data_IF_395768917515
#
_entry.id   IF_395768917515
#
_cell.length_a   1.000
_cell.length_b   1.000
_cell.length_c   1.000
_cell.angle_alpha   90.00
_cell.angle_beta   90.00
_cell.angle_gamma   90.00
#
_symmetry.space_group_name_H-M   'P 1'
#
loop_
_entity.id
_entity.type
_entity.pdbx_description
1 polymer ?
#
# COMPACT_ATOMS: atom_id res chain seq x y z
N UNK A 1 11.73 4.79 -3.08
CA UNK A 1 10.25 4.53 -2.37
C UNK A 1 9.21 5.59 -2.04
N UNK A 2 7.67 5.51 -2.37
CA UNK A 2 6.76 6.78 -1.95
C UNK A 2 5.71 6.16 -1.49
N UNK A 3 5.47 6.50 -0.33
CA UNK A 3 4.41 5.33 0.52
C UNK A 3 3.00 6.62 0.87
N UNK A 4 1.89 6.14 0.48
CA UNK A 4 0.58 6.72 0.75
C UNK A 4 0.04 6.02 1.51
N UNK A 5 -0.51 6.75 2.47
CA UNK A 5 -1.55 6.05 3.31
C UNK A 5 -3.03 6.62 3.55
N UNK A 6 -3.92 5.75 2.60
CA UNK A 6 -5.28 6.47 3.14
C UNK A 6 -5.84 5.51 4.48
N UNK A 7 -6.24 6.63 4.99
CA UNK A 7 -7.33 6.17 6.37
C UNK A 7 -8.89 6.65 6.87
N UNK A 8 -9.50 6.04 7.42
CA UNK A 8 -10.47 6.37 8.00
C UNK A 8 -10.31 7.32 9.82
N UNK A 9 -11.01 8.26 9.49
CA UNK A 9 -11.34 8.65 11.19
C UNK A 9 -10.78 7.42 12.47
N UNK A 10 -11.22 6.34 11.87
CA UNK A 10 -11.27 5.44 12.75
C UNK A 10 -9.92 4.72 13.29
N UNK A 11 -9.19 5.09 12.51
CA UNK A 11 -7.40 4.21 12.36
C UNK A 11 -7.06 5.65 13.15
N UNK A 12 -6.98 7.18 12.64
CA UNK A 12 -6.17 7.71 12.72
C UNK A 12 -6.61 8.38 14.15
N UNK A 13 -7.93 8.01 14.59
CA UNK A 13 -8.02 8.40 16.03
C UNK A 13 -8.00 7.45 16.96
N UNK A 14 -6.67 6.17 16.80
CA UNK A 14 -6.91 5.61 17.33
C UNK A 14 -5.33 5.04 17.24
N UNK A 15 -4.73 5.57 16.72
CA UNK A 15 -3.17 5.26 16.17
C UNK A 15 -2.72 6.67 16.03
N UNK A 16 -1.51 6.96 16.78
CA UNK A 16 -0.91 8.00 16.99
C UNK A 16 -0.24 8.61 15.54
N UNK A 17 0.20 9.77 15.16
CA UNK A 17 1.20 9.97 13.94
C UNK A 17 2.76 9.50 13.85
N UNK A 18 2.86 9.15 15.11
CA UNK A 18 4.17 8.45 15.63
C UNK A 18 3.93 7.17 15.31
N UNK A 19 3.49 6.53 15.78
CA UNK A 19 2.96 5.31 15.61
C UNK A 19 2.86 4.77 14.29
N UNK A 20 1.97 5.11 13.36
CA UNK A 20 1.66 5.15 12.00
C UNK A 20 3.00 5.47 11.19
N UNK A 21 4.21 6.68 11.52
CA UNK A 21 4.92 6.64 10.73
C UNK A 21 6.47 4.90 10.84
N UNK A 22 6.15 4.51 12.59
CA UNK A 22 6.63 3.99 12.48
C UNK A 22 6.12 2.35 11.77
N UNK A 23 5.01 1.70 12.07
CA UNK A 23 4.78 1.05 11.21
C UNK A 23 5.10 1.41 9.25
N UNK A 24 4.63 2.16 9.15
CA UNK A 24 5.05 2.68 7.63
C UNK A 24 6.12 2.30 7.47
N UNK A 25 7.21 2.61 8.12
CA UNK A 25 8.54 2.74 7.92
C UNK A 25 9.54 1.13 8.42
N UNK A 26 8.21 0.37 8.80
CA UNK A 26 8.99 -0.74 9.55
C UNK A 26 9.85 -2.10 7.96
N UNK A 27 9.58 -1.25 7.04
CA UNK A 27 9.82 -2.44 5.63
C UNK A 27 9.48 -3.32 5.14
N UNK A 28 8.45 -4.03 6.25
CA UNK A 28 7.09 -4.83 5.62
C UNK A 28 6.52 -4.64 4.78
N UNK A 29 5.88 -5.54 3.87
CA UNK A 29 5.18 -5.57 2.81
C UNK A 29 3.88 -4.17 2.79
N UNK A 30 2.92 -3.97 2.01
CA UNK A 30 1.88 -2.90 2.55
C UNK A 30 0.87 -3.46 3.10
N UNK A 31 0.61 -4.76 3.12
CA UNK A 31 -0.83 -5.35 3.64
C UNK A 31 -0.14 -5.92 5.24
N UNK A 32 0.94 -6.47 5.39
CA UNK A 32 1.77 -6.08 6.48
C UNK A 32 1.60 -5.12 7.69
N UNK A 33 2.17 -4.36 6.55
CA UNK A 33 1.76 -2.71 7.24
C UNK A 33 0.18 -2.43 7.74
N UNK A 34 -1.18 -2.32 6.66
CA UNK A 34 -2.32 -2.59 6.98
C UNK A 34 -2.36 -3.06 8.31
N UNK A 35 -2.18 -4.00 7.62
CA UNK A 35 -2.53 -5.45 9.70
C UNK A 35 -2.12 -5.45 10.67
N UNK A 36 -0.78 -4.62 10.67
CA UNK A 36 -0.50 -3.50 11.82
C UNK A 36 -0.80 -2.21 12.34
N UNK A 37 -1.18 -1.87 11.46
CA UNK A 37 -2.09 -0.53 11.76
C UNK A 37 -3.43 -0.92 12.09
N UNK A 38 -4.12 -1.77 11.54
CA UNK A 38 -5.44 -2.14 12.65
C UNK A 38 -5.53 -3.21 14.07
N UNK A 39 -4.50 -3.96 13.83
CA UNK A 39 -4.01 -4.63 15.14
C UNK A 39 -3.56 -3.11 16.42
N UNK A 40 -3.38 -2.37 16.02
CA UNK A 40 -2.77 -1.15 16.75
C UNK A 40 -4.03 -0.76 17.47
N UNK A 41 -4.97 -0.18 16.36
CA UNK A 41 -6.03 0.72 16.51
C UNK A 41 -7.03 -0.21 17.78
N UNK A 42 -7.51 -1.36 16.92
CA UNK A 42 -8.05 -2.27 17.82
C UNK A 42 -7.83 -2.45 19.13
N UNK A 43 -6.26 -2.42 19.40
CA UNK A 43 -5.42 -2.78 20.98
C UNK A 43 -5.99 -1.43 21.81
N UNK A 44 -6.04 0.16 21.54
CA UNK A 44 -6.54 0.56 21.74
C UNK A 44 -7.77 1.25 21.50
N UNK A 45 -8.71 0.31 21.36
CA UNK A 45 -9.91 -0.07 21.98
C UNK A 45 -11.68 -0.05 20.65
N UNK A 46 -10.66 -0.21 19.65
CA UNK A 46 -11.32 -0.92 18.30
C UNK A 46 -12.93 0.00 18.17
N UNK A 47 -13.10 1.06 18.84
CA UNK A 47 -14.86 1.76 19.13
C UNK A 47 -15.12 1.94 17.82
N UNK A 48 -14.23 2.38 16.72
CA UNK A 48 -15.24 2.35 15.45
C UNK A 48 -14.54 1.51 14.62
N UNK A 49 -15.33 1.97 13.21
CA UNK A 49 -14.97 1.18 12.00
C UNK A 49 -13.54 1.48 11.32
N UNK A 50 -12.64 0.74 10.94
CA UNK A 50 -11.09 0.64 10.80
C UNK A 50 -11.66 0.57 9.53
N UNK A 51 -10.53 1.57 8.34
CA UNK A 51 -10.43 1.60 7.15
C UNK A 51 -9.03 2.14 6.78
N UNK A 52 -8.42 1.46 6.37
CA UNK A 52 -6.99 1.60 5.89
C UNK A 52 -6.16 0.93 4.29
N UNK A 53 -5.86 1.82 3.98
CA UNK A 53 -4.97 1.40 2.62
C UNK A 53 -3.79 2.13 2.29
N UNK A 54 -2.96 1.46 2.17
CA UNK A 54 -1.69 1.67 1.64
C UNK A 54 -1.30 1.33 -0.01
N UNK A 55 -0.44 2.37 -0.28
CA UNK A 55 0.05 2.62 -1.50
C UNK A 55 1.57 2.68 -1.60
N UNK A 56 2.54 1.39 -1.89
CA UNK A 56 3.66 1.74 -2.36
C UNK A 56 3.89 2.58 -3.80
N UNK A 57 4.36 3.10 -3.99
CA UNK A 57 5.41 3.79 -5.52
C UNK A 57 6.50 3.53 -5.26
N UNK A 58 7.37 2.14 -6.11
CA UNK A 58 8.36 1.67 -6.37
C UNK A 58 9.12 2.36 -7.62
N UNK A 59 9.97 2.97 -7.45
CA UNK A 59 10.74 3.56 -8.79
C UNK A 59 11.11 2.46 -9.91
N UNK A 60 10.32 2.80 -11.08
CA UNK A 60 10.49 2.26 -12.26
C UNK A 60 11.36 2.03 -12.97
N UNK A 61 12.68 0.80 -13.16
CA UNK A 61 13.42 0.85 -13.36
C UNK A 61 13.68 0.61 -14.79
N UNK A 62 13.69 1.85 -15.99
CA UNK A 62 13.39 1.97 -17.13
C UNK A 62 13.76 0.88 -18.20
N UNK A 63 14.57 -0.45 -17.43
CA UNK A 63 14.60 -1.75 -18.44
C UNK A 63 13.53 -3.03 -18.50
N UNK A 64 12.59 -2.40 -18.51
CA UNK A 64 11.64 -2.89 -17.86
C UNK A 64 10.40 -3.06 -19.56
N UNK A 65 10.91 -2.09 -20.24
CA UNK A 65 10.13 -1.91 -21.55
C UNK A 65 9.67 -2.41 -22.99
N UNK A 66 11.09 -3.32 -22.73
CA UNK A 66 11.44 -4.03 -24.13
C UNK A 66 10.91 -5.34 -25.27
N UNK A 67 9.55 -5.49 -24.55
CA UNK A 67 9.01 -6.55 -24.73
C UNK A 67 7.75 -6.64 -25.66
N UNK A 68 7.95 -5.49 -26.52
CA UNK A 68 6.82 -5.07 -27.69
C UNK A 68 6.67 -6.67 -28.97
N UNK A 69 6.06 -7.80 -28.88
CA UNK A 69 6.13 -8.41 -30.28
C UNK A 69 4.90 -8.22 -30.69
N UNK A 70 5.43 -7.48 -31.81
CA UNK A 70 4.60 -6.97 -32.95
C UNK A 70 4.59 -8.39 -33.38
N UNK A 71 3.47 -9.17 -33.58
CA UNK A 71 2.55 -10.42 -34.57
C UNK A 71 2.12 -9.51 -35.99
N UNK A 72 2.76 -10.07 -37.20
CA UNK A 72 2.01 -9.69 -38.01
C UNK A 72 0.99 -10.41 -38.46
N UNK A 73 -0.06 -9.73 -39.02
CA UNK A 73 -1.20 -9.91 -39.60
C UNK A 73 -1.26 -10.75 -41.02
N UNK A 74 -2.01 -12.08 -40.71
CA UNK A 74 -1.79 -12.51 -41.76
C UNK A 74 -2.38 -12.29 -43.05
N UNK A 75 -1.98 -12.13 -44.14
CA UNK A 75 -2.09 -11.89 -45.50
C UNK A 75 -3.30 -12.88 -45.64
N UNK A 76 -4.52 -12.86 -46.59
CA UNK A 76 -5.30 -13.65 -47.10
C UNK A 76 -5.65 -14.29 -48.31
N UNK A 77 -5.28 -15.09 -48.57
CA UNK A 77 -4.97 -15.57 -50.12
C UNK A 77 -6.98 -16.04 -50.72
#
# INVERSE_FOLDING_TARGET
MDLFLLASDGLTGMVEDPDLVQVLKSGRTPQEQVDALISEANRHGGLDNITAVVVRIDSVDPAAGADSRTQPIPARS
#
